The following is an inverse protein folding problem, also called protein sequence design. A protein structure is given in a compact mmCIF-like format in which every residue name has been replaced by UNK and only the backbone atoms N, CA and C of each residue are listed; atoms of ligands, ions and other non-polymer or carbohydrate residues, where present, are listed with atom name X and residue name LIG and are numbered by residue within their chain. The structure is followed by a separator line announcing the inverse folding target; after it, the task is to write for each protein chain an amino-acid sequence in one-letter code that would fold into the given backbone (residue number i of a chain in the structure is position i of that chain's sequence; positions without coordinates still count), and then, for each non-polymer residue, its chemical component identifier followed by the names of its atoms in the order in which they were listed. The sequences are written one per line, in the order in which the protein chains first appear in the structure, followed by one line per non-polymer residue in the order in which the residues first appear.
data_IF_230508546750
#
_entry.id   IF_230508546750
#
_cell.length_a   1.000
_cell.length_b   1.000
_cell.length_c   1.000
_cell.angle_alpha   90.00
_cell.angle_beta   90.00
_cell.angle_gamma   90.00
#
_symmetry.space_group_name_H-M   'P 1'
#
loop_
_entity.id
_entity.type
_entity.pdbx_description
1 polymer ?
#
# COMPACT_ATOMS: atom_id res chain seq x y z
N UNK A 1 14.73 -2.48 -22.34
CA UNK A 1 13.73 -1.72 -21.39
C UNK A 1 14.30 -3.12 -19.55
N UNK A 2 15.79 -1.89 -18.93
CA UNK A 2 16.12 -2.82 -18.18
C UNK A 2 15.08 -2.52 -16.90
N UNK A 3 15.59 -3.95 -16.06
CA UNK A 3 14.56 -4.30 -14.68
C UNK A 3 14.87 -3.20 -13.72
N UNK A 4 13.73 -2.81 -13.14
CA UNK A 4 13.51 -1.99 -11.99
C UNK A 4 15.17 -2.48 -10.98
N UNK A 5 15.67 -1.33 -10.23
CA UNK A 5 16.72 -1.75 -9.37
C UNK A 5 15.77 -2.23 -7.85
N UNK A 6 15.17 -3.63 -8.26
CA UNK A 6 14.71 -3.96 -6.85
C UNK A 6 15.61 -4.04 -5.83
N UNK A 7 15.56 -3.59 -4.64
CA UNK A 7 16.64 -3.60 -3.66
C UNK A 7 16.01 -3.22 -2.14
N UNK A 8 16.68 -3.49 -1.50
CA UNK A 8 16.22 -3.21 0.21
C UNK A 8 15.23 -1.78 0.29
N UNK A 9 13.99 -1.98 1.05
CA UNK A 9 13.67 -0.78 1.21
C UNK A 9 14.06 -0.38 2.80
N UNK A 10 14.41 1.37 2.60
CA UNK A 10 15.42 1.84 3.30
C UNK A 10 14.93 3.16 3.55
N UNK A 11 14.78 3.73 4.83
CA UNK A 11 14.28 4.21 6.08
C UNK A 11 12.95 5.29 5.53
N UNK A 12 12.04 4.33 5.29
CA UNK A 12 10.33 3.56 4.87
C UNK A 12 10.02 4.36 5.78
N UNK A 13 8.99 5.44 5.71
CA UNK A 13 7.79 5.36 6.34
C UNK A 13 6.27 4.76 6.37
N UNK A 14 5.64 4.68 7.65
CA UNK A 14 4.55 3.86 7.76
C UNK A 14 3.49 4.57 7.37
N UNK A 15 2.74 4.62 6.24
CA UNK A 15 1.53 5.86 5.85
C UNK A 15 0.21 5.19 6.33
N UNK A 16 0.19 3.57 6.89
CA UNK A 16 -1.00 3.67 7.50
C UNK A 16 -0.69 2.39 8.39
N UNK A 17 -1.13 2.43 9.85
CA UNK A 17 -1.13 1.65 11.03
C UNK A 17 -2.74 0.59 10.78
N UNK A 18 -3.27 -0.09 10.24
CA UNK A 18 -4.29 -0.75 10.57
C UNK A 18 -4.89 -1.73 11.53
N UNK A 19 -5.80 -1.86 11.54
CA UNK A 19 -6.36 -3.09 12.58
C UNK A 19 -6.73 -4.34 11.64
N UNK A 20 -7.30 -5.57 11.89
CA UNK A 20 -8.09 -6.73 11.55
C UNK A 20 -9.20 -6.21 10.72
N UNK A 21 -9.43 -7.66 9.63
CA UNK A 21 -10.69 -7.35 8.69
C UNK A 21 -10.58 -5.92 7.60
N UNK A 22 -9.31 -5.54 7.67
CA UNK A 22 -9.30 -4.19 6.28
C UNK A 22 -9.80 -5.06 5.06
N UNK A 23 -11.41 -4.44 4.67
CA UNK A 23 -11.88 -5.17 3.35
C UNK A 23 -11.31 -4.04 2.55
N UNK A 24 -10.86 -5.13 1.23
CA UNK A 24 -10.63 -4.13 -0.35
C UNK A 24 -11.92 -2.74 0.05
N UNK A 25 -13.16 -2.62 0.30
CA UNK A 25 -13.65 -1.23 0.10
C UNK A 25 -13.53 -0.27 1.41
N UNK A 26 -12.74 -0.49 1.81
CA UNK A 26 -12.00 0.16 2.99
C UNK A 26 -10.30 0.95 1.84
N UNK A 27 -9.71 -0.04 1.62
CA UNK A 27 -9.14 0.21 0.79
C UNK A 27 -8.91 1.07 -0.76
N UNK A 28 -10.38 0.73 -1.66
CA UNK A 28 -10.55 1.09 -3.05
C UNK A 28 -11.94 0.87 -2.18
N UNK A 29 -12.86 2.57 -1.96
CA UNK A 29 -14.13 2.77 -2.31
C UNK A 29 -15.18 2.88 -3.58
N UNK A 30 -16.08 2.25 -3.75
CA UNK A 30 -16.77 2.36 -4.39
C UNK A 30 -18.16 2.99 -5.11
N UNK A 31 -18.40 3.67 -3.52
CA UNK A 31 -19.55 4.93 -3.54
C UNK A 31 -19.11 6.01 -3.69
N UNK A 32 -20.00 7.10 -3.36
CA UNK A 32 -20.00 8.20 -3.69
C UNK A 32 -18.58 9.26 -3.05
N UNK A 33 -18.53 10.29 -3.85
CA UNK A 33 -16.94 11.10 -3.45
C UNK A 33 -17.68 11.81 -2.75
N UNK A 34 -16.99 11.92 -1.53
CA UNK A 34 -16.84 13.06 -0.85
C UNK A 34 -16.43 14.07 -0.89
N UNK A 35 -17.65 15.49 -0.57
CA UNK A 35 -17.30 17.12 -0.62
C UNK A 35 -15.96 17.60 -0.38
N UNK A 36 -15.20 16.92 0.77
CA UNK A 36 -14.17 17.62 1.45
C UNK A 36 -13.07 16.51 1.00
N UNK A 37 -13.11 15.30 0.32
CA UNK A 37 -11.97 14.76 -0.40
C UNK A 37 -11.37 15.18 -1.39
N UNK A 38 -9.84 14.55 -1.40
CA UNK A 38 -8.89 15.10 -2.57
C UNK A 38 -9.24 14.54 -3.99
N UNK A 39 -10.24 13.89 -4.27
CA UNK A 39 -10.97 13.70 -5.14
C UNK A 39 -11.96 14.74 -5.65
N UNK A 40 -12.44 15.08 -4.89
CA UNK A 40 -13.83 16.02 -5.18
C UNK A 40 -13.02 17.41 -5.32
N UNK A 41 -11.72 17.78 -4.62
CA UNK A 41 -11.17 18.61 -4.91
C UNK A 41 -10.22 18.77 -6.54
N UNK A 42 -9.75 17.89 -6.82
CA UNK A 42 -9.41 17.22 -8.04
C UNK A 42 -10.12 17.45 -8.91
N UNK A 43 -11.62 17.07 -8.67
CA UNK A 43 -12.65 17.01 -9.70
C UNK A 43 -13.41 18.56 -10.11
N UNK A 44 -13.25 19.15 -8.90
CA UNK A 44 -13.45 20.78 -9.24
C UNK A 44 -12.38 22.02 -9.45
N UNK A 45 -11.34 21.59 -9.35
CA UNK A 45 -10.14 22.20 -9.85
C UNK A 45 -10.44 21.85 -11.63
N UNK A 46 -10.66 20.84 -12.30
CA UNK A 46 -11.05 20.43 -13.43
C UNK A 46 -12.33 20.95 -14.10
N UNK A 47 -12.97 21.52 -13.16
CA UNK A 47 -14.06 22.52 -13.44
C UNK A 47 -15.72 21.26 -13.51
N UNK A 48 -15.18 19.66 -12.97
CA UNK A 48 -16.45 18.99 -12.57
C UNK A 48 -17.39 19.54 -11.20
N UNK A 49 -18.31 19.41 -11.40
CA UNK A 49 -19.32 20.10 -10.25
C UNK A 49 -20.09 19.07 -9.66
N UNK A 50 -20.19 19.21 -8.30
CA UNK A 50 -20.55 17.94 -7.28
C UNK A 50 -21.68 17.30 -7.77
N UNK A 51 -22.47 17.57 -8.86
CA UNK A 51 -23.81 16.74 -9.48
C UNK A 51 -23.14 15.59 -10.24
N UNK A 52 -22.04 16.58 -10.83
CA UNK A 52 -21.33 15.43 -11.92
C UNK A 52 -19.98 14.60 -11.27
N UNK A 53 -19.78 14.73 -9.97
CA UNK A 53 -19.29 13.86 -9.66
C UNK A 53 -18.91 11.99 -9.48
N UNK A 54 -20.45 11.42 -9.77
CA UNK A 54 -20.22 10.20 -9.58
C UNK A 54 -20.25 9.50 -8.76
N UNK A 55 -19.65 8.47 -8.53
CA UNK A 55 -18.98 7.58 -7.88
C UNK A 55 -17.91 6.89 -7.81
N UNK A 56 -16.90 6.57 -7.24
CA UNK A 56 -15.65 6.04 -7.52
C UNK A 56 -15.83 5.19 -8.05
N UNK A 57 -16.82 3.96 -8.67
CA UNK A 57 -16.90 3.02 -9.37
C UNK A 57 -16.97 3.52 -10.71
N UNK A 58 -17.69 4.80 -10.76
CA UNK A 58 -18.00 5.30 -12.36
C UNK A 58 -16.09 6.24 -12.93
N UNK A 59 -15.54 6.33 -11.64
CA UNK A 59 -14.37 6.61 -12.03
C UNK A 59 -13.26 6.04 -12.54
N UNK A 60 -13.38 4.90 -12.03
CA UNK A 60 -12.10 3.57 -12.09
C UNK A 60 -11.73 3.78 -13.46
N UNK A 61 -11.57 4.32 -14.82
CA UNK A 61 -10.63 4.61 -15.69
C UNK A 61 -9.96 5.57 -15.84
N UNK A 62 -10.36 6.60 -14.59
CA UNK A 62 -9.14 7.32 -14.48
C UNK A 62 -8.82 7.70 -13.37
N UNK A 63 -6.94 6.90 -13.23
CA UNK A 63 -6.46 6.70 -12.28
C UNK A 63 -6.03 8.21 -11.26
N UNK A 64 -6.36 9.12 -12.14
CA UNK A 64 -5.57 10.19 -10.59
C UNK A 64 -7.21 10.56 -9.96
N UNK A 65 -8.34 10.32 -10.38
CA UNK A 65 -9.58 10.54 -9.30
C UNK A 65 -8.91 8.96 -8.26
N UNK A 66 -8.48 7.59 -8.92
CA UNK A 66 -9.13 6.35 -8.17
C UNK A 66 -7.31 6.60 -7.08
N UNK A 67 -6.22 7.14 -7.60
CA UNK A 67 -5.39 7.45 -6.53
C UNK A 67 -6.18 8.38 -5.40
N UNK A 68 -6.60 9.36 -5.54
CA UNK A 68 -6.97 9.80 -4.71
C UNK A 68 -8.35 9.30 -3.72
N UNK A 69 -9.08 8.65 -4.40
CA UNK A 69 -10.15 7.86 -3.56
C UNK A 69 -9.62 6.51 -2.71
N UNK A 70 -8.46 6.34 -2.94
CA UNK A 70 -7.66 5.26 -1.98
C UNK A 70 -7.67 5.41 -0.67
N UNK A 71 -7.98 4.56 0.26
CA UNK A 71 -8.22 4.66 1.62
C UNK A 71 -8.84 5.74 1.89
N UNK A 72 -9.81 6.33 1.01
CA UNK A 72 -10.87 7.12 1.26
C UNK A 72 -12.12 6.91 2.09
N UNK A 73 -12.12 5.84 2.19
CA UNK A 73 -13.29 4.98 3.46
C UNK A 73 -13.55 5.87 4.61
N UNK A 74 -14.69 6.61 4.82
CA UNK A 74 -15.12 7.29 5.95
C UNK A 74 -14.48 6.21 7.31
N UNK A 75 -14.65 4.96 7.34
CA UNK A 75 -14.68 4.38 7.96
C UNK A 75 -13.72 3.49 8.53
N UNK A 76 -12.54 3.78 7.85
CA UNK A 76 -11.37 3.66 8.10
C UNK A 76 -10.16 3.97 9.10
N UNK A 77 -10.03 2.60 10.01
CA UNK A 77 -9.47 3.24 10.86
C UNK A 77 -7.64 3.08 10.79
N UNK A 78 -7.38 3.84 11.69
CA UNK A 78 -5.81 4.18 11.32
C UNK A 78 -5.15 4.81 12.77
N UNK A 79 -4.34 3.82 13.18
CA UNK A 79 -3.26 3.91 15.02
C UNK A 79 -2.35 5.50 14.59
N UNK A 80 -1.91 5.34 12.89
CA UNK A 80 -0.72 6.70 13.41
C UNK A 80 -1.51 8.10 13.54
N UNK A 81 -2.75 7.86 13.51
CA UNK A 81 -3.38 9.91 13.95
C UNK A 81 -3.81 9.24 15.07
N UNK A 82 -4.18 7.78 15.87
CA UNK A 82 -4.46 7.45 17.24
C UNK A 82 -5.78 6.51 17.65
N UNK A 83 -5.51 6.09 18.91
CA UNK A 83 -6.44 5.25 18.68
C UNK A 83 -8.33 5.58 18.75
N UNK A 84 -8.39 4.90 18.07
CA UNK A 84 -10.17 5.61 17.71
C UNK A 84 -10.49 6.21 16.66
N UNK A 85 -8.69 6.75 16.25
CA UNK A 85 -9.54 7.86 14.86
C UNK A 85 -9.76 7.18 14.10
N UNK A 86 -11.13 7.76 12.97
CA UNK A 86 -11.30 7.33 11.75
C UNK A 86 -11.25 8.44 10.38
N UNK A 87 -11.40 7.69 9.79
CA UNK A 87 -11.66 8.33 8.37
C UNK A 87 -10.67 8.78 7.80
N UNK A 88 -10.47 9.23 6.07
CA UNK A 88 -9.31 8.95 5.31
C UNK A 88 -8.23 9.94 5.44
N UNK A 89 -7.84 9.57 6.92
CA UNK A 89 -6.50 10.60 7.39
C UNK A 89 -5.58 9.71 8.24
N UNK A 90 -3.99 10.59 7.96
CA UNK A 90 -3.11 9.91 8.21
C UNK A 90 -2.36 11.34 9.07
N UNK A 91 -1.00 11.15 9.42
CA UNK A 91 -0.01 12.55 10.40
C UNK A 91 0.95 11.99 9.10
N UNK A 92 1.36 13.10 8.51
CA UNK A 92 3.05 13.47 7.90
C UNK A 92 4.05 13.29 8.70
N UNK A 93 4.90 12.41 9.34
CA UNK A 93 5.69 12.34 10.32
C UNK A 93 6.16 13.21 10.41
N UNK A 94 6.70 13.64 9.31
CA UNK A 94 8.00 14.68 9.31
C UNK A 94 7.58 16.12 9.78
N UNK A 95 6.40 16.63 9.41
CA UNK A 95 5.52 17.48 9.36
C UNK A 95 4.67 17.61 10.76
N UNK A 96 4.47 16.38 11.40
CA UNK A 96 3.16 16.08 11.85
C UNK A 96 2.01 16.71 11.89
N UNK A 97 1.82 16.98 10.83
CA UNK A 97 0.42 17.57 10.13
C UNK A 97 -0.17 16.68 9.49
N UNK A 98 -2.13 16.61 10.56
CA UNK A 98 -2.85 15.65 9.40
C UNK A 98 -3.50 15.94 8.35
N UNK A 99 -3.36 15.23 7.60
CA UNK A 99 -3.73 15.34 5.88
C UNK A 99 -4.50 13.99 5.70
N UNK A 100 -5.19 14.02 4.40
CA UNK A 100 -5.92 13.23 3.68
C UNK A 100 -4.55 12.54 3.39
N UNK A 101 -4.74 11.12 3.53
CA UNK A 101 -4.16 9.90 3.04
C UNK A 101 -3.23 9.89 1.55
N UNK A 102 -3.96 10.52 0.85
CA UNK A 102 -3.77 11.01 -0.59
C UNK A 102 -2.67 12.12 -0.30
N UNK A 103 -2.72 13.08 0.13
CA UNK A 103 -2.02 14.22 0.52
C UNK A 103 -0.59 14.09 0.89
N UNK A 104 -0.59 13.17 2.12
CA UNK A 104 0.02 12.64 3.10
C UNK A 104 1.29 11.43 1.77
N UNK A 105 0.81 10.86 1.38
CA UNK A 105 1.57 10.08 0.34
C UNK A 105 2.29 10.64 -0.82
N UNK A 106 1.37 11.86 -1.54
CA UNK A 106 1.85 12.84 -2.26
C UNK A 106 3.62 13.73 -1.93
N UNK A 107 3.14 13.83 -0.73
CA UNK A 107 4.05 14.57 0.05
C UNK A 107 5.46 13.45 0.23
N UNK A 108 5.43 12.66 0.81
CA UNK A 108 6.52 11.44 0.77
C UNK A 108 6.89 11.48 -0.47
N UNK A 109 5.75 11.03 -1.73
CA UNK A 109 7.04 10.56 -3.04
C UNK A 109 7.44 11.86 -3.68
N UNK A 110 7.16 13.22 -3.25
CA UNK A 110 8.15 14.64 -3.76
C UNK A 110 9.12 14.67 -3.10
N UNK A 111 9.32 13.84 -1.54
CA UNK A 111 10.35 13.69 -1.07
C UNK A 111 11.69 12.69 -1.13
N UNK A 112 11.01 11.37 -1.95
CA UNK A 112 11.67 10.43 -2.33
C UNK A 112 11.30 9.39 -1.24
N UNK A 113 10.40 9.53 -0.76
CA UNK A 113 10.61 8.81 0.45
C UNK A 113 9.78 7.52 0.46
N UNK A 114 9.94 6.19 0.75
CA UNK A 114 9.63 4.77 0.54
C UNK A 114 8.48 5.05 1.29
N UNK A 115 7.20 4.05 1.32
CA UNK A 115 5.98 3.79 2.05
C UNK A 115 5.95 2.64 2.52
N UNK A 116 5.23 2.16 3.68
CA UNK A 116 5.00 1.17 3.95
C UNK A 116 3.68 0.74 4.63
N UNK A 117 2.80 0.21 4.84
CA UNK A 117 1.52 -0.47 5.34
C UNK A 117 1.79 -1.22 6.33
N UNK A 118 1.74 -0.97 8.06
CA UNK A 118 1.26 -2.08 8.87
C UNK A 118 0.22 -2.75 8.94
N UNK A 119 -0.19 -3.77 8.91
CA UNK A 119 -1.86 -4.00 9.15
C UNK A 119 -2.27 -5.17 10.06
N UNK A 120 -3.36 -5.55 10.69
CA UNK A 120 -3.46 -7.14 11.62
C UNK A 120 -3.97 -8.16 10.61
N UNK A 121 -4.96 -9.01 10.93
CA UNK A 121 -5.44 -9.87 10.31
C UNK A 121 -5.93 -9.46 8.98
N UNK A 122 -6.15 -10.72 8.53
CA UNK A 122 -7.48 -10.72 7.01
C UNK A 122 -7.15 -8.91 6.34
N UNK A 123 -6.28 -8.73 6.03
CA UNK A 123 -5.68 -7.63 5.09
C UNK A 123 -5.92 -7.72 4.06
N UNK A 124 -7.30 -6.91 3.37
CA UNK A 124 -7.54 -6.94 1.88
C UNK A 124 -8.84 -8.04 1.75
N UNK A 125 -9.40 -8.22 2.80
CA UNK A 125 -10.80 -9.08 2.60
C UNK A 125 -12.19 -8.16 1.74
N UNK A 126 -12.89 -9.75 1.51
CA UNK A 126 -14.13 -8.78 0.57
C UNK A 126 -13.60 -9.39 -0.74
N UNK A 127 -14.32 -8.13 -1.27
CA UNK A 127 -14.91 -8.60 -2.83
C UNK A 127 -13.86 -7.70 -3.71
N UNK A 128 -12.89 -8.57 -4.80
CA UNK A 128 -11.77 -8.17 -5.21
C UNK A 128 -12.52 -6.89 -6.18
N UNK A 129 -11.09 -6.03 -6.20
CA UNK A 129 -11.21 -5.16 -6.88
C UNK A 129 -9.85 -4.36 -7.32
N UNK A 130 -10.04 -3.98 -8.34
CA UNK A 130 -8.38 -3.75 -9.41
C UNK A 130 -7.63 -2.46 -8.51
N UNK A 131 -8.33 -1.60 -7.91
CA UNK A 131 -7.90 -0.49 -7.23
C UNK A 131 -7.28 -0.76 -5.68
N UNK A 132 -7.79 -1.98 -5.39
CA UNK A 132 -7.24 -2.21 -3.91
C UNK A 132 -5.81 -3.03 -4.07
N UNK A 133 -5.25 -2.58 -5.12
CA UNK A 133 -3.61 -2.92 -5.00
C UNK A 133 -2.97 -1.81 -6.01
N UNK A 134 -3.82 -1.17 -6.79
CA UNK A 134 -3.29 -0.39 -8.05
C UNK A 134 -3.27 0.83 -6.91
N UNK A 135 -4.28 0.88 -6.02
CA UNK A 135 -4.39 2.49 -5.17
C UNK A 135 -3.06 2.14 -4.52
N UNK A 136 -2.67 1.43 -3.56
CA UNK A 136 -1.73 1.10 -2.76
C UNK A 136 -0.08 2.07 -3.84
N UNK A 137 -0.31 1.39 -4.87
CA UNK A 137 1.26 1.52 -5.53
C UNK A 137 1.50 2.93 -6.39
N UNK A 138 0.23 3.10 -6.61
CA UNK A 138 -0.11 4.87 -6.62
C UNK A 138 0.25 5.45 -6.09
N UNK A 139 -0.08 5.44 -4.74
CA UNK A 139 0.56 6.09 -3.27
C UNK A 139 2.02 5.76 -3.07
N UNK A 140 2.43 5.19 -3.73
CA UNK A 140 4.05 5.01 -3.47
C UNK A 140 4.39 4.21 -2.44
N UNK A 141 3.18 3.59 -2.25
CA UNK A 141 4.18 2.22 -1.08
C UNK A 141 4.47 0.81 -1.63
N UNK A 142 5.63 0.66 -0.50
CA UNK A 142 6.40 -0.37 -1.62
C UNK A 142 6.38 -1.49 -0.91
N UNK A 143 5.65 -1.58 0.32
CA UNK A 143 5.30 -3.22 1.34
C UNK A 143 4.19 -2.82 2.28
N UNK A 144 3.69 -3.86 2.32
CA UNK A 144 2.70 -3.95 3.18
C UNK A 144 3.06 -5.01 4.45
N UNK A 145 2.96 -4.79 6.05
CA UNK A 145 3.62 -6.04 6.71
C UNK A 145 2.23 -6.22 7.41
N UNK A 146 1.61 -7.16 6.99
CA UNK A 146 0.02 -7.60 8.07
C UNK A 146 0.32 -8.95 8.99
N UNK A 147 -0.58 -9.52 9.75
CA UNK A 147 -0.56 -10.80 10.43
C UNK A 147 -1.22 -11.52 9.16
N UNK A 148 -1.99 -11.25 8.71
CA UNK A 148 -2.21 -12.25 7.66
C UNK A 148 -3.25 -11.37 6.70
N UNK A 149 -3.10 -12.22 5.54
CA UNK A 149 -3.70 -11.72 4.13
C UNK A 149 -5.07 -12.70 3.56
N UNK A 150 -6.20 -11.58 2.66
CA UNK A 150 -6.73 -12.70 1.87
C UNK A 150 -5.94 -13.18 0.50
N UNK A 151 -5.60 -14.05 0.12
CA UNK A 151 -5.63 -14.92 -0.27
C UNK A 151 -5.67 -13.82 -1.91
N UNK A 152 -6.34 -13.37 -2.86
CA UNK A 152 -6.30 -13.08 -3.43
C UNK A 152 -5.99 -11.65 -3.67
N UNK A 153 -6.24 -11.23 -3.04
CA UNK A 153 -5.87 -9.51 -2.14
C UNK A 153 -3.90 -9.52 -2.34
N UNK A 154 -3.64 -10.53 -1.33
CA UNK A 154 -2.01 -10.77 -1.94
C UNK A 154 -1.35 -10.88 -3.23
N UNK A 155 -2.15 -11.74 -3.66
CA UNK A 155 -1.88 -11.91 -5.22
C UNK A 155 -1.61 -10.70 -6.05
N UNK A 156 -3.28 -9.85 -5.84
CA UNK A 156 -2.61 -8.69 -6.26
C UNK A 156 -1.61 -7.64 -5.55
N UNK A 157 -1.58 -7.55 -4.53
CA UNK A 157 0.03 -6.55 -4.35
C UNK A 157 1.29 -7.16 -5.26
N UNK A 158 1.46 -8.59 -5.10
CA UNK A 158 2.39 -9.14 -5.78
C UNK A 158 2.35 -8.46 -7.32
N UNK A 159 1.25 -8.87 -7.53
CA UNK A 159 1.46 -8.23 -9.22
C UNK A 159 1.44 -6.88 -9.95
N UNK A 160 1.16 -6.00 -8.95
CA UNK A 160 1.98 -4.64 -9.12
C UNK A 160 2.75 -3.93 -8.16
N UNK A 161 3.45 -5.22 -8.18
CA UNK A 161 5.03 -5.17 -6.85
C UNK A 161 5.29 -4.76 -5.92
N UNK A 162 3.83 -4.52 -4.86
CA UNK A 162 3.95 -4.12 -3.74
C UNK A 162 4.46 -5.70 -2.83
N UNK A 163 5.79 -5.74 -1.93
CA UNK A 163 6.02 -6.60 -1.21
C UNK A 163 4.60 -7.32 -0.26
N UNK A 164 4.55 -8.19 -0.09
CA UNK A 164 3.40 -8.58 1.30
C UNK A 164 4.53 -9.24 1.80
N UNK A 165 4.42 -9.29 3.34
CA UNK A 165 5.17 -9.55 4.56
C UNK A 165 4.24 -9.88 5.57
N UNK A 166 4.35 -11.34 6.00
CA UNK A 166 3.64 -11.55 7.34
C UNK A 166 4.88 -11.03 8.78
N UNK A 167 4.13 -10.81 9.73
CA UNK A 167 4.63 -11.63 11.09
C UNK A 167 5.11 -12.79 11.48
N UNK A 168 5.97 -13.25 11.84
CA UNK A 168 6.18 -14.20 12.45
C UNK A 168 5.78 -14.59 14.23
N UNK A 169 5.17 -15.89 14.46
CA UNK A 169 5.66 -16.59 15.69
C UNK A 169 4.02 -15.79 16.72
N UNK A 170 3.27 -15.33 15.92
CA UNK A 170 1.96 -15.06 16.64
C UNK A 170 2.46 -12.83 16.88
N UNK A 171 3.20 -12.40 16.52
CA UNK A 171 3.83 -11.52 16.51
C UNK A 171 2.87 -10.40 15.70
N UNK A 172 2.63 -8.87 15.92
CA UNK A 172 1.89 -8.48 15.63
C UNK A 172 2.50 -7.03 15.86
N UNK A 173 2.18 -5.47 14.83
CA UNK A 173 2.24 -4.47 15.08
C UNK A 173 2.20 -4.07 16.70
N UNK A 174 1.53 -4.47 17.09
CA UNK A 174 0.87 -4.47 18.73
C UNK A 174 1.52 -5.07 19.78
N UNK A 175 2.00 -6.30 19.40
CA UNK A 175 2.82 -6.92 20.46
C UNK A 175 4.29 -6.67 20.48
N UNK A 176 4.60 -6.44 19.42
CA UNK A 176 6.04 -5.58 18.81
C UNK A 176 6.16 -3.85 19.64
N UNK A 177 5.06 -3.60 19.42
CA UNK A 177 4.91 -1.87 20.30
C UNK A 177 5.41 -1.02 18.90
N UNK A 178 5.12 -1.39 17.47
CA UNK A 178 5.16 -0.63 16.68
C UNK A 178 4.28 0.65 16.56
N UNK A 179 4.35 2.13 16.74
CA UNK A 179 3.40 2.56 16.97
C UNK A 179 3.26 3.62 15.41
N UNK A 180 3.98 3.37 14.35
CA UNK A 180 3.74 3.46 13.15
C UNK A 180 4.70 5.08 12.86
N UNK A 181 5.59 5.94 13.87
CA UNK A 181 6.13 6.93 13.55
C UNK A 181 7.72 6.75 13.23
N UNK A 182 8.00 5.42 13.26
CA UNK A 182 9.29 5.05 13.17
C UNK A 182 9.62 4.76 11.95
N UNK A 183 11.15 4.95 11.42
CA UNK A 183 11.78 4.36 10.16
C UNK A 183 11.47 3.00 10.14
N UNK A 184 11.17 2.35 9.34
CA UNK A 184 11.65 0.87 8.39
C UNK A 184 12.41 0.51 7.55
N UNK A 185 13.83 0.01 7.56
CA UNK A 185 14.52 -0.94 6.98
C UNK A 185 14.17 -2.24 6.94
N UNK A 186 13.86 -2.58 5.60
CA UNK A 186 13.47 -3.85 5.17
C UNK A 186 14.40 -4.59 4.16
N UNK A 187 15.63 -5.62 4.59
CA UNK A 187 16.86 -6.08 4.02
C UNK A 187 16.08 -7.28 2.90
N UNK A 188 15.59 -6.91 1.96
CA UNK A 188 15.64 -8.40 1.17
C UNK A 188 16.41 -8.94 0.23
N UNK A 189 17.12 -8.60 0.54
CA UNK A 189 18.72 -8.72 -0.10
C UNK A 189 18.33 -9.08 -1.93
N UNK A 190 19.80 -9.58 -2.41
CA UNK A 190 19.49 -9.59 -3.83
C UNK A 190 18.91 -10.78 -4.82
N UNK A 191 18.92 -12.01 -3.50
CA UNK A 191 18.51 -13.22 -4.14
C UNK A 191 17.35 -13.56 -3.55
N UNK A 192 15.61 -13.04 -3.74
CA UNK A 192 14.08 -13.12 -3.42
C UNK A 192 13.97 -14.99 -3.43
N UNK A 193 13.83 -16.13 -2.16
CA UNK A 193 13.01 -17.17 -2.31
C UNK A 193 11.85 -17.17 -1.65
N UNK A 194 10.96 -18.00 -2.39
CA UNK A 194 9.66 -17.95 -1.60
C UNK A 194 9.67 -18.58 -0.78
N UNK A 195 8.63 -17.76 0.18
CA UNK A 195 8.04 -17.93 1.88
C UNK A 195 9.55 -17.50 2.42
N UNK A 196 10.72 -16.78 2.34
CA UNK A 196 12.25 -16.35 3.22
C UNK A 196 11.99 -15.59 4.37
N UNK A 197 12.54 -15.66 5.46
CA UNK A 197 12.57 -14.75 6.33
C UNK A 197 13.41 -13.44 6.26
N UNK A 198 12.60 -12.02 5.79
CA UNK A 198 12.96 -11.31 6.14
C UNK A 198 13.28 -10.17 7.58
N UNK A 199 14.34 -9.22 7.23
CA UNK A 199 14.49 -8.88 8.82
C UNK A 199 14.16 -7.06 8.40
N UNK A 200 13.61 -6.64 9.39
CA UNK A 200 13.15 -5.55 9.71
C UNK A 200 13.21 -4.66 10.82
N UNK A 201 14.29 -3.80 10.60
CA UNK A 201 15.04 -2.40 11.47
C UNK A 201 14.04 -1.16 11.66
N UNK A 202 13.62 -1.14 13.04
CA UNK A 202 12.89 0.10 13.01
C UNK A 202 14.42 1.28 13.76
N UNK A 203 13.97 2.58 13.37
CA UNK A 203 14.80 3.81 13.60
C UNK A 203 14.82 4.13 15.38
N UNK A 204 14.08 3.28 16.01
CA UNK A 204 14.41 3.45 17.38
C UNK A 204 14.95 1.77 17.98
N UNK A 205 15.47 1.13 16.96
CA UNK A 205 16.85 0.12 17.05
C UNK A 205 15.99 -1.20 17.62
N UNK A 206 14.60 -1.19 17.43
CA UNK A 206 14.05 -3.01 17.17
C UNK A 206 13.76 -3.47 16.09
N UNK A 207 13.98 -4.62 16.37
CA UNK A 207 14.81 -5.73 14.83
C UNK A 207 13.95 -6.81 15.05
N UNK A 208 13.01 -7.29 14.24
CA UNK A 208 12.23 -8.59 13.88
C UNK A 208 12.18 -8.96 12.61
N UNK A 209 11.27 -10.39 12.85
CA UNK A 209 11.41 -11.14 11.72
C UNK A 209 10.60 -11.53 10.72
N UNK A 210 10.01 -11.12 9.58
CA UNK A 210 8.97 -11.15 8.73
C UNK A 210 9.13 -12.11 7.93
N UNK A 211 8.09 -12.90 7.42
CA UNK A 211 7.57 -13.96 6.05
C UNK A 211 7.81 -13.38 5.14
N UNK A 212 8.32 -13.49 3.79
CA UNK A 212 7.94 -12.92 2.40
C UNK A 212 6.70 -14.22 2.27
N UNK A 213 5.70 -13.39 1.93
CA UNK A 213 4.52 -14.02 1.12
C UNK A 213 4.88 -13.59 -0.10
N UNK A 214 5.81 -13.78 -1.23
CA UNK A 214 6.20 -14.17 -2.02
C UNK A 214 5.81 -16.00 -2.39
N UNK A 215 4.71 -16.42 -2.53
CA UNK A 215 4.69 -17.96 -2.60
C UNK A 215 5.37 -18.92 -3.31
N UNK A 216 5.52 -18.19 -4.37
CA UNK A 216 5.84 -19.01 -5.71
C UNK A 216 7.25 -18.44 -6.18
N UNK A 217 7.82 -18.98 -6.81
CA UNK A 217 9.00 -18.54 -7.73
C UNK A 217 8.63 -17.66 -9.03
N UNK A 218 7.15 -18.22 -9.67
CA UNK A 218 6.56 -16.91 -10.98
C UNK A 218 6.81 -15.71 -9.60
N UNK A 219 5.89 -15.62 -8.72
CA UNK A 219 5.60 -14.32 -7.44
C UNK A 219 6.82 -13.68 -7.27
N UNK A 220 7.74 -13.82 -7.24
CA UNK A 220 8.82 -13.84 -7.54
C UNK A 220 9.74 -13.19 -8.55
N UNK A 221 9.37 -13.56 -10.11
CA UNK A 221 9.97 -13.20 -11.23
C UNK A 221 8.52 -11.94 -11.60
N UNK A 222 7.24 -12.11 -11.08
CA UNK A 222 6.52 -10.61 -11.47
C UNK A 222 6.95 -9.65 -10.18
N UNK A 223 7.87 -9.86 -9.04
CA UNK A 223 7.77 -9.05 -8.31
C UNK A 223 9.38 -8.44 -8.81
N UNK A 224 10.11 -9.24 -9.34
CA UNK A 224 11.41 -8.66 -10.25
C UNK A 224 11.48 -8.01 -11.46
N UNK A 225 10.34 -8.23 -11.82
CA UNK A 225 9.49 -6.97 -12.93
C UNK A 225 9.49 -5.79 -12.60
N UNK A 226 9.24 -5.52 -11.24
CA UNK A 226 8.16 -4.30 -11.22
C UNK A 226 6.54 -4.27 -11.29
N UNK A 227 6.26 -6.09 -11.07
CA UNK A 227 4.59 -6.55 -11.37
C UNK A 227 4.59 -7.21 -12.45
N UNK A 228 3.10 -7.62 -12.52
CA UNK A 228 2.98 -8.74 -13.76
C UNK A 228 2.96 -8.35 -15.10
N UNK A 229 2.30 -7.15 -15.38
CA UNK A 229 1.94 -6.48 -16.75
C UNK A 229 3.92 -6.16 -17.12
N UNK A 230 4.37 -5.78 -16.36
CA UNK A 230 5.67 -5.43 -16.54
C UNK A 230 6.64 -6.53 -17.25
N UNK A 231 6.35 -8.02 -16.56
CA UNK A 231 6.88 -9.29 -16.72
C UNK A 231 6.53 -9.42 -18.38
N UNK A 232 5.25 -9.43 -18.22
CA UNK A 232 4.36 -9.92 -19.65
C UNK A 232 5.13 -9.31 -20.71
N UNK A 233 5.34 -7.60 -20.33
CA UNK A 233 5.53 -7.01 -21.91
C UNK A 233 6.65 -7.37 -21.90
N UNK A 234 7.54 -7.16 -21.41
CA UNK A 234 8.96 -7.63 -21.16
C UNK A 234 9.17 -8.94 -22.39
N UNK A 235 8.78 -10.28 -21.57
CA UNK A 235 8.55 -11.63 -22.39
C UNK A 235 7.81 -11.12 -23.71
N UNK A 236 7.01 -10.04 -24.17
CA UNK A 236 6.55 -10.14 -25.29
C UNK A 236 7.65 -9.87 -26.31
N UNK A 237 8.07 -8.37 -25.81
CA UNK A 237 9.20 -7.71 -26.37
C UNK A 237 10.50 -9.11 -27.03
N UNK A 238 10.67 -9.70 -25.80
CA UNK A 238 12.03 -10.42 -26.10
C UNK A 238 11.60 -11.51 -26.98
N UNK A 239 10.53 -12.14 -27.09
CA UNK A 239 10.11 -13.03 -28.01
C UNK A 239 10.02 -12.79 -29.34
N UNK A 240 9.97 -11.63 -29.60
CA UNK A 240 9.65 -10.81 -30.62
C UNK A 240 10.92 -10.57 -31.96
N UNK A 241 11.78 -11.07 -31.21
CA UNK A 241 13.44 -10.76 -31.29
C UNK A 241 14.07 -11.72 -31.73
#
# INVERSE_FOLDING_TARGET
MDLPVLGDIKNAHCLLSLGDSVTTDHISPAGDIAKTSSAAKYLNEHGIQKADFNTYGARRGNDLVMARGTFANTRLANRVVGPGATGPVTIHIPSGEQLSIYDASARYIADGVDLIILAGKEYGSGSSRDWAAKGPYMLGVKAVIAESFERIHRSNLVGMGIVPLCYKGGESAVSLGLKGNEKFDITLGTELVPGQDISVTTSDGKTFTVKLRLDTAAEVAYYRNGGILHYVLRNKISSSS
#
